data_IF_976285009838
#
_entry.id   IF_976285009838
#
_cell.length_a   1.000
_cell.length_b   1.000
_cell.length_c   1.000
_cell.angle_alpha   90.00
_cell.angle_beta   90.00
_cell.angle_gamma   90.00
#
_symmetry.space_group_name_H-M   'P 1'
#
loop_
_entity.id
_entity.type
_entity.pdbx_description
1 polymer ?
#
# COMPACT_ATOMS: atom_id res chain seq x y z
N UNK A 1 -2.21 -34.45 12.38
CA UNK A 1 -2.40 -33.39 12.34
C UNK A 1 -2.77 -32.33 10.82
N UNK A 2 -4.16 -31.84 10.68
CA UNK A 2 -4.51 -31.36 9.62
C UNK A 2 -4.30 -29.92 9.99
N UNK A 3 -3.69 -29.48 9.04
CA UNK A 3 -3.06 -27.84 9.44
C UNK A 3 -4.33 -27.32 9.24
N UNK A 4 -4.32 -26.00 10.11
CA UNK A 4 -5.35 -25.36 10.98
C UNK A 4 -5.34 -24.06 9.73
N UNK A 5 -6.62 -23.89 8.96
CA UNK A 5 -6.15 -23.21 7.86
C UNK A 5 -6.40 -21.40 8.64
N UNK A 6 -5.30 -20.89 8.26
CA UNK A 6 -4.90 -19.56 8.50
C UNK A 6 -5.42 -18.56 7.66
N UNK A 7 -6.55 -17.82 8.40
CA UNK A 7 -7.01 -16.51 7.81
C UNK A 7 -6.65 -15.44 8.41
N UNK A 8 -5.27 -15.40 6.83
CA UNK A 8 -5.21 -13.57 7.13
C UNK A 8 -6.35 -12.67 6.83
N UNK A 9 -6.05 -11.68 7.33
CA UNK A 9 -7.29 -10.69 7.39
C UNK A 9 -6.63 -8.55 7.08
N UNK A 10 -7.23 -8.48 6.08
CA UNK A 10 -7.07 -7.02 5.78
C UNK A 10 -7.98 -6.02 4.79
N UNK A 11 -7.82 -5.03 4.13
CA UNK A 11 -8.48 -4.66 3.84
C UNK A 11 -8.22 -4.26 1.66
N UNK A 12 -9.14 -4.23 1.09
CA UNK A 12 -8.60 -3.82 -0.38
C UNK A 12 -9.73 -2.50 -1.02
N UNK A 13 -9.00 -1.97 -1.82
CA UNK A 13 -9.53 -0.87 -2.97
C UNK A 13 -9.72 -1.20 -3.96
N UNK A 14 -11.39 -0.81 -4.48
CA UNK A 14 -11.65 -0.78 -5.97
C UNK A 14 -11.41 -0.29 -6.55
N UNK A 15 -10.22 -0.25 -7.53
CA UNK A 15 -9.89 0.83 -8.33
C UNK A 15 -10.14 1.25 -9.79
N UNK A 16 -11.26 0.26 -10.09
CA UNK A 16 -12.07 0.06 -11.86
C UNK A 16 -13.59 0.13 -11.78
N UNK A 17 -14.18 0.33 -11.93
CA UNK A 17 -15.83 -0.08 -12.05
C UNK A 17 -15.33 -1.75 -12.43
N UNK A 18 -14.74 -2.69 -13.06
CA UNK A 18 -14.81 -3.89 -13.70
C UNK A 18 -14.21 -4.96 -12.85
N UNK A 19 -14.38 -4.23 -11.47
CA UNK A 19 -13.57 -5.20 -10.37
C UNK A 19 -12.46 -5.60 -10.39
N UNK A 20 -10.98 -4.33 -10.53
CA UNK A 20 -10.07 -4.57 -10.12
C UNK A 20 -9.76 -3.62 -8.63
N UNK A 21 -9.05 -5.10 -8.15
CA UNK A 21 -8.48 -4.16 -6.14
C UNK A 21 -7.12 -4.13 -5.84
N UNK A 22 -7.07 -2.83 -5.47
CA UNK A 22 -4.98 -3.07 -5.25
C UNK A 22 -4.96 -3.16 -3.48
N UNK A 23 -4.45 -4.20 -3.14
CA UNK A 23 -4.55 -4.57 -1.26
C UNK A 23 -2.82 -4.54 -1.51
N UNK A 24 -2.30 -5.20 -0.37
CA UNK A 24 -1.07 -5.11 0.46
C UNK A 24 -0.57 -6.55 -0.06
N UNK A 25 0.60 -6.53 -0.44
CA UNK A 25 1.14 -7.99 -1.39
C UNK A 25 1.39 -8.76 0.26
N UNK A 26 1.30 -8.13 1.36
CA UNK A 26 1.71 -9.09 2.73
C UNK A 26 0.02 -9.69 3.50
N UNK A 27 -0.81 -8.65 3.20
CA UNK A 27 -2.49 -9.47 3.40
C UNK A 27 -2.87 -10.50 2.55
N UNK A 28 -2.36 -10.80 1.00
CA UNK A 28 -2.23 -11.99 1.03
C UNK A 28 -1.28 -13.14 0.55
N UNK A 29 -0.47 -12.91 0.81
CA UNK A 29 0.90 -13.78 0.61
C UNK A 29 0.34 -15.10 1.14
N UNK A 30 0.87 -16.31 0.37
CA UNK A 30 0.38 -17.71 0.99
C UNK A 30 -1.17 -18.21 1.14
N UNK A 31 -1.88 -17.03 0.83
CA UNK A 31 -3.26 -17.80 0.53
C UNK A 31 -3.56 -18.58 -0.35
N UNK A 32 -4.35 -19.47 -0.30
CA UNK A 32 -4.87 -20.83 -1.38
C UNK A 32 -6.03 -19.83 -1.95
N UNK A 33 -6.84 -19.30 -0.84
CA UNK A 33 -8.20 -18.38 -1.32
C UNK A 33 -8.38 -17.41 -1.17
N UNK A 34 -8.84 -16.39 -1.84
CA UNK A 34 -8.99 -14.84 -1.19
C UNK A 34 -10.50 -15.18 -1.51
N UNK A 35 -11.24 -14.80 -0.17
CA UNK A 35 -12.61 -14.20 -0.60
C UNK A 35 -12.56 -12.76 0.26
N UNK A 36 -13.33 -11.73 -1.11
CA UNK A 36 -13.64 -10.01 -1.10
C UNK A 36 -14.96 -9.91 -0.47
N UNK A 37 -15.01 -9.46 0.68
CA UNK A 37 -16.60 -8.74 0.88
C UNK A 37 -16.46 -7.29 0.71
N UNK A 38 -17.43 -7.10 0.15
CA UNK A 38 -18.40 -5.99 -0.31
C UNK A 38 -18.73 -4.82 0.32
N UNK A 39 -18.67 -3.44 0.47
CA UNK A 39 -19.29 -3.16 1.56
C UNK A 39 -20.82 -3.43 1.39
N UNK A 40 -21.63 -3.62 0.46
CA UNK A 40 -23.05 -4.14 0.45
C UNK A 40 -23.26 -5.86 1.43
N UNK A 41 -22.12 -5.77 1.64
CA UNK A 41 -22.14 -7.28 1.93
C UNK A 41 -22.01 -8.78 1.02
N UNK A 42 -21.96 -8.36 0.00
CA UNK A 42 -22.06 -9.33 -0.59
C UNK A 42 -20.33 -10.42 -0.75
N UNK A 43 -20.05 -11.20 -0.93
CA UNK A 43 -19.03 -11.96 -0.69
C UNK A 43 -18.84 -12.67 -2.25
N UNK A 44 -17.67 -12.73 -2.35
CA UNK A 44 -16.84 -12.38 -4.14
C UNK A 44 -15.51 -13.29 -4.06
N UNK A 45 -15.34 -14.23 -4.74
CA UNK A 45 -13.90 -14.77 -4.73
C UNK A 45 -13.00 -13.86 -5.45
N UNK A 46 -12.07 -13.67 -4.87
CA UNK A 46 -10.70 -13.23 -5.63
C UNK A 46 -9.75 -13.85 -6.42
N UNK A 47 -9.43 -13.35 -7.51
CA UNK A 47 -8.11 -13.93 -8.08
C UNK A 47 -7.06 -13.07 -8.44
N UNK A 48 -5.89 -13.16 -7.86
CA UNK A 48 -4.30 -12.87 -8.12
C UNK A 48 -4.31 -12.75 -9.26
N UNK A 49 -3.91 -11.25 -10.22
CA UNK A 49 -3.03 -10.79 -10.70
C UNK A 49 -2.10 -10.97 -11.02
N UNK A 50 -1.18 -10.14 -10.11
CA UNK A 50 0.08 -10.23 -9.96
C UNK A 50 0.18 -9.87 -8.63
N UNK A 51 1.51 -9.55 -7.95
CA UNK A 51 1.84 -9.50 -6.48
C UNK A 51 3.53 -8.74 -6.67
N UNK A 52 3.91 -7.52 -6.27
CA UNK A 52 5.22 -6.94 -5.62
C UNK A 52 5.42 -7.21 -4.03
N UNK A 53 6.02 -7.94 -4.02
CA UNK A 53 6.48 -7.51 -2.73
C UNK A 53 7.31 -6.54 -2.68
N UNK A 54 8.30 -6.49 -3.03
CA UNK A 54 9.37 -5.41 -3.12
C UNK A 54 8.13 -3.78 -3.15
N UNK A 55 7.02 -3.72 -3.26
CA UNK A 55 6.75 -2.50 -2.77
C UNK A 55 5.87 -2.48 -2.07
N UNK A 56 5.52 -3.95 -1.59
CA UNK A 56 3.91 -4.77 -0.56
C UNK A 56 2.50 -4.10 -1.66
N UNK A 57 2.95 -4.24 -2.57
CA UNK A 57 1.80 -4.09 -3.39
C UNK A 57 1.12 -5.45 -4.10
N UNK A 58 -0.15 -5.77 -4.02
CA UNK A 58 -1.10 -6.71 -5.00
C UNK A 58 -2.36 -6.35 -5.61
N UNK A 59 -2.54 -7.05 -6.84
CA UNK A 59 -3.60 -6.89 -7.79
C UNK A 59 -4.64 -7.96 -7.42
N UNK A 60 -5.34 -7.81 -6.92
CA UNK A 60 -6.81 -9.09 -7.13
C UNK A 60 -8.42 -8.27 -7.98
N UNK A 61 -8.43 -9.46 -8.84
CA UNK A 61 -9.72 -9.25 -9.48
C UNK A 61 -11.36 -9.93 -9.14
N UNK A 62 -11.93 -9.39 -8.96
CA UNK A 62 -13.54 -9.71 -8.73
C UNK A 62 -14.18 -9.85 -10.23
N UNK A 63 -15.03 -10.85 -10.41
CA UNK A 63 -15.87 -11.22 -11.55
C UNK A 63 -17.41 -9.97 -11.27
N UNK A 64 -17.46 -9.94 -12.39
CA UNK A 64 -18.81 -8.49 -12.38
C UNK A 64 -18.24 -6.69 -12.99
N UNK A 65 -19.35 -6.36 -13.39
CA UNK A 65 -19.24 -5.07 -13.19
C UNK A 65 -20.02 -3.90 -12.50
N UNK A 66 -19.66 -2.43 -13.09
CA UNK A 66 -20.81 -1.62 -11.98
C UNK A 66 -20.47 -1.38 -10.63
N UNK A 67 -18.48 -1.79 -10.05
CA UNK A 67 -18.37 -1.45 -9.05
C UNK A 67 -17.94 -0.43 -9.18
N UNK A 68 -18.19 0.48 -7.43
CA UNK A 68 -17.90 1.67 -7.08
C UNK A 68 -16.36 1.71 -7.23
N UNK A 69 -15.76 2.28 -8.32
CA UNK A 69 -14.54 2.73 -8.07
C UNK A 69 -13.91 3.96 -7.49
N UNK A 70 -12.87 4.30 -6.67
CA UNK A 70 -12.59 5.27 -6.49
C UNK A 70 -12.02 6.06 -6.86
N UNK A 71 -12.39 7.33 -7.23
CA UNK A 71 -11.39 8.21 -8.00
C UNK A 71 -9.86 8.57 -7.46
N UNK A 72 -9.02 7.83 -8.87
CA UNK A 72 -7.50 8.32 -7.96
C UNK A 72 -6.94 9.41 -8.06
N UNK A 73 -6.49 9.69 -6.74
CA UNK A 73 -5.82 10.83 -6.67
C UNK A 73 -4.30 11.22 -7.57
N UNK A 74 -3.67 12.35 -7.15
CA UNK A 74 -2.15 12.30 -7.64
C UNK A 74 -1.48 12.85 -5.90
N UNK A 75 -1.06 11.91 -5.58
CA UNK A 75 0.17 11.38 -4.21
C UNK A 75 1.01 12.68 -4.25
N UNK A 76 1.69 12.77 -5.44
CA UNK A 76 2.50 13.67 -5.74
C UNK A 76 2.39 15.30 -5.30
N UNK A 77 0.86 15.83 -5.30
CA UNK A 77 0.60 17.23 -5.30
C UNK A 77 -0.27 17.59 -3.62
N UNK A 78 -0.11 16.22 -2.83
CA UNK A 78 -0.10 16.32 -1.58
C UNK A 78 0.94 17.16 -0.75
N UNK A 79 0.72 17.88 0.26
CA UNK A 79 1.43 18.90 0.60
C UNK A 79 1.54 18.02 2.36
N UNK A 80 3.06 18.24 2.97
CA UNK A 80 2.96 18.48 4.68
C UNK A 80 1.50 19.29 5.29
N UNK A 81 1.00 18.25 6.00
CA UNK A 81 -0.56 19.27 6.98
C UNK A 81 -1.59 19.09 6.27
N UNK A 82 -2.01 18.65 4.78
CA UNK A 82 -3.48 18.53 4.44
C UNK A 82 -3.90 17.47 4.82
N UNK A 83 -4.65 17.44 5.58
CA UNK A 83 -5.87 16.69 5.98
C UNK A 83 -6.08 15.32 5.13
N UNK A 84 -5.93 13.77 5.65
CA UNK A 84 -6.69 12.46 5.24
C UNK A 84 -7.56 11.74 5.91
N UNK A 85 -7.69 11.06 5.20
CA UNK A 85 -8.30 9.87 5.82
C UNK A 85 -8.08 8.71 5.93
N UNK A 86 -7.55 7.61 6.79
CA UNK A 86 -7.15 6.00 6.56
C UNK A 86 -8.52 5.46 6.59
N UNK A 87 -8.81 4.64 5.81
CA UNK A 87 -10.20 3.54 5.87
C UNK A 87 -10.07 2.52 5.05
N UNK A 88 -10.30 1.47 5.87
CA UNK A 88 -9.99 0.00 5.61
C UNK A 88 -11.28 -0.63 7.00
N UNK A 89 -11.36 -2.23 6.51
CA UNK A 89 -12.41 -2.93 6.87
C UNK A 89 -12.00 -4.21 8.00
N UNK A 90 -11.77 -3.43 9.06
CA UNK A 90 -11.11 -4.38 9.92
C UNK A 90 -11.86 -5.44 10.61
N UNK A 91 -11.72 -6.27 10.65
CA UNK A 91 -12.19 -7.61 11.18
C UNK A 91 -13.71 -8.39 10.96
N UNK A 92 -13.84 -7.80 9.15
CA UNK A 92 -14.94 -8.32 9.08
C UNK A 92 -16.07 -7.21 9.45
N UNK A 93 -15.98 -6.24 10.66
CA UNK A 93 -16.79 -5.32 10.79
C UNK A 93 -17.28 -4.11 9.57
N UNK A 94 -18.09 -3.05 9.69
CA UNK A 94 -18.11 -2.12 8.83
C UNK A 94 -16.93 -1.28 8.99
N UNK A 95 -16.59 -0.60 7.51
CA UNK A 95 -15.82 0.06 7.50
C UNK A 95 -15.30 0.97 8.57
N UNK A 96 -14.13 0.95 8.69
CA UNK A 96 -13.69 1.83 10.01
C UNK A 96 -12.87 3.03 9.26
N UNK A 97 -13.05 4.25 9.29
CA UNK A 97 -11.91 5.64 8.70
C UNK A 97 -11.34 5.97 10.47
N UNK A 98 -10.62 5.90 10.19
CA UNK A 98 -9.56 7.18 11.09
C UNK A 98 -8.87 8.40 10.26
N UNK A 99 -8.90 10.01 10.81
CA UNK A 99 -8.16 10.85 10.18
C UNK A 99 -7.19 11.62 11.18
N UNK A 100 -6.31 12.13 9.98
CA UNK A 100 -5.39 12.65 10.67
C UNK A 100 -4.56 13.70 9.45
N UNK A 101 -3.14 14.43 9.13
CA UNK A 101 -2.94 15.11 8.09
C UNK A 101 -1.64 14.02 7.53
N UNK A 102 -1.00 14.63 6.49
CA UNK A 102 -0.22 14.23 5.92
C UNK A 102 1.27 14.65 7.19
N UNK A 103 2.24 13.73 7.19
CA UNK A 103 3.10 14.23 8.28
C UNK A 103 4.57 14.40 7.77
N UNK A 104 4.45 13.82 6.71
CA UNK A 104 5.69 13.87 5.95
C UNK A 104 5.62 12.79 4.63
N UNK A 105 6.30 13.20 3.78
CA UNK A 105 6.00 12.47 2.10
C UNK A 105 7.91 12.20 2.04
N UNK A 106 7.87 10.72 1.07
CA UNK A 106 9.48 9.87 0.76
C UNK A 106 10.01 9.79 1.67
N UNK A 107 9.39 9.43 2.78
CA UNK A 107 10.14 8.06 3.82
C UNK A 107 10.34 7.26 3.14
N UNK A 108 11.40 6.87 3.47
CA UNK A 108 12.13 5.16 3.85
C UNK A 108 12.72 4.55 5.24
N UNK A 109 12.26 3.46 5.02
CA UNK A 109 12.26 2.91 6.46
C UNK A 109 12.88 1.77 6.45
N UNK A 110 13.75 1.40 5.55
CA UNK A 110 14.61 0.22 5.36
C UNK A 110 13.66 -1.04 5.69
N UNK A 111 12.26 -0.80 5.23
CA UNK A 111 11.46 -2.44 5.77
C UNK A 111 11.36 -3.30 4.77
N UNK A 112 11.60 -2.92 2.95
CA UNK A 112 12.29 -3.68 2.07
C UNK A 112 13.82 -3.67 1.97
N UNK A 113 14.21 -5.01 1.63
CA UNK A 113 15.24 -5.32 1.53
C UNK A 113 15.64 -5.33 -0.37
N UNK A 114 16.05 -4.21 -0.47
CA UNK A 114 16.11 -3.92 -2.32
C UNK A 114 15.03 -2.86 -2.61
N UNK A 115 13.51 -3.04 -1.55
CA UNK A 115 12.29 -2.47 -2.18
C UNK A 115 12.65 -0.87 -2.20
N UNK A 116 11.86 -0.63 -3.14
CA UNK A 116 11.28 1.10 -3.28
C UNK A 116 10.63 1.55 -2.32
N UNK A 117 11.08 2.24 -1.05
CA UNK A 117 10.46 3.25 -0.82
C UNK A 117 10.00 4.43 -0.46
N UNK A 118 9.15 5.01 -0.45
CA UNK A 118 8.85 6.08 -0.53
C UNK A 118 7.39 6.99 0.15
N UNK A 119 7.07 6.15 1.29
CA UNK A 119 6.07 6.53 1.83
C UNK A 119 5.37 7.69 2.24
N UNK A 120 4.22 7.93 2.43
CA UNK A 120 3.40 9.03 2.84
C UNK A 120 3.21 8.48 4.61
N UNK A 121 4.15 9.78 5.38
CA UNK A 121 3.77 9.38 6.16
C UNK A 121 2.25 10.30 7.08
N UNK A 122 1.94 9.60 7.85
CA UNK A 122 0.45 10.11 8.67
C UNK A 122 0.16 9.55 9.89
N UNK A 123 -0.67 10.74 10.76
CA UNK A 123 -1.21 10.67 11.89
C UNK A 123 -1.98 10.21 12.19
N UNK A 124 -2.99 9.82 11.12
CA UNK A 124 -3.90 8.59 10.93
C UNK A 124 -4.00 7.69 11.22
N UNK A 125 -4.57 6.67 12.29
CA UNK A 125 -4.33 5.69 12.78
C UNK A 125 -4.71 4.65 12.00
N UNK A 126 -3.31 4.08 11.91
CA UNK A 126 -3.44 3.00 10.23
C UNK A 126 -2.98 1.66 11.66
N UNK A 127 -3.78 0.70 11.68
CA UNK A 127 -3.96 -0.43 12.42
C UNK A 127 -4.07 -1.84 11.71
N UNK A 128 -3.85 -3.04 12.23
CA UNK A 128 -3.96 -4.65 11.86
C UNK A 128 -5.32 -4.27 11.34
N UNK A 129 -5.69 -4.86 9.91
CA UNK A 129 -7.19 -4.32 9.40
C UNK A 129 -7.32 -3.81 8.48
N UNK A 130 -6.74 -2.31 8.89
CA UNK A 130 -7.04 -0.82 7.84
C UNK A 130 -5.46 -1.54 6.29
N UNK A 131 -4.60 -1.92 6.77
CA UNK A 131 -3.87 -2.54 5.56
C UNK A 131 -4.27 -3.02 4.29
N UNK A 132 -3.36 -2.38 3.29
CA UNK A 132 -4.06 -2.67 1.84
C UNK A 132 -5.88 -1.36 1.54
N UNK A 133 -6.20 -0.99 2.57
CA UNK A 133 -7.34 -0.09 2.87
C UNK A 133 -6.63 1.30 2.05
N UNK A 134 -8.03 1.94 1.53
CA UNK A 134 -7.26 3.63 1.09
C UNK A 134 -6.64 4.35 2.14
N UNK A 135 -5.70 5.36 1.66
CA UNK A 135 -5.75 6.92 2.26
C UNK A 135 -6.30 7.58 1.31
N UNK A 136 -7.07 8.38 1.86
CA UNK A 136 -7.55 10.03 0.55
C UNK A 136 -7.50 10.93 1.46
N UNK A 137 -7.86 12.23 0.13
CA UNK A 137 -7.56 13.23 0.48
C UNK A 137 -9.02 14.07 0.81
N UNK A 138 -9.11 15.36 1.50
CA UNK A 138 -10.17 16.33 1.48
C UNK A 138 -11.55 15.79 0.22
N UNK A 139 -10.91 15.52 -0.43
CA UNK A 139 -11.83 15.04 -1.92
C UNK A 139 -12.13 14.06 -2.47
N UNK A 140 -11.85 12.87 -1.10
CA UNK A 140 -12.19 11.96 -1.78
C UNK A 140 -11.47 10.66 -2.33
N UNK A 141 -10.56 11.69 -2.82
CA UNK A 141 -9.36 10.86 -3.99
C UNK A 141 -8.54 10.10 -3.41
N UNK A 142 -8.03 8.62 -3.75
CA UNK A 142 -7.18 8.07 -3.63
C UNK A 142 -5.35 8.65 -3.33
N UNK A 143 -5.00 8.51 -2.35
CA UNK A 143 -3.94 9.31 -2.61
C UNK A 143 -2.47 8.31 -1.35
N UNK A 144 -2.87 7.41 -1.40
CA UNK A 144 -2.53 6.16 -0.90
C UNK A 144 -2.49 4.74 -0.85
N UNK A 145 -1.70 3.51 -0.36
CA UNK A 145 -2.45 2.63 0.07
C UNK A 145 -1.68 2.21 1.76
N UNK A 146 -2.70 2.29 2.78
CA UNK A 146 -2.31 2.12 4.18
C UNK A 146 -1.76 0.56 3.67
N UNK A 147 -0.54 0.82 4.52
CA UNK A 147 0.09 -0.41 5.16
C UNK A 147 1.17 -0.21 6.49
N UNK A 148 0.74 -1.27 7.35
CA UNK A 148 0.96 -1.63 8.46
C UNK A 148 2.56 -2.17 8.88
N UNK A 149 3.21 -2.43 7.42
CA UNK A 149 4.17 -2.97 7.72
C UNK A 149 5.56 -2.07 8.95
N UNK A 150 5.38 -1.48 9.63
CA UNK A 150 6.27 -0.70 10.48
C UNK A 150 5.52 -0.35 11.36
N UNK A 151 5.06 -1.27 12.63
CA UNK A 151 4.69 -1.05 14.26
C UNK A 151 5.52 -2.54 14.49
N UNK A 152 6.71 -2.30 15.29
CA UNK A 152 7.58 -2.99 16.30
C UNK A 152 6.67 -3.84 17.03
N UNK A 153 5.16 -2.80 17.33
CA UNK A 153 4.17 -4.08 18.34
C UNK A 153 3.45 -4.61 17.94
N UNK A 154 2.96 -4.17 16.71
CA UNK A 154 1.88 -4.70 15.56
C UNK A 154 0.51 -3.30 16.21
N UNK A 155 0.80 -2.41 16.86
CA UNK A 155 -0.06 -1.61 17.08
C UNK A 155 0.36 -0.26 16.91
N UNK A 156 -0.43 0.77 16.53
CA UNK A 156 -0.18 2.11 16.63
C UNK A 156 0.54 3.37 17.46
N UNK A 157 1.30 3.37 17.09
CA UNK A 157 2.36 4.61 17.90
C UNK A 157 2.45 5.41 17.76
N UNK A 158 1.41 6.30 17.01
CA UNK A 158 1.82 8.09 16.46
C UNK A 158 2.39 8.32 15.26
N UNK A 159 2.49 6.81 14.25
CA UNK A 159 3.39 6.86 13.11
C UNK A 159 2.39 5.63 11.90
N UNK A 160 1.48 6.58 10.89
CA UNK A 160 0.79 5.57 10.05
C UNK A 160 1.34 5.66 8.63
N UNK A 161 1.91 4.45 7.99
CA UNK A 161 2.57 4.84 6.86
C UNK A 161 1.48 4.27 5.20
N UNK A 162 1.43 4.86 4.18
CA UNK A 162 1.29 4.71 3.15
C UNK A 162 1.69 4.97 1.80
N UNK A 163 1.72 3.48 1.00
CA UNK A 163 2.26 3.19 -0.56
C UNK A 163 1.73 4.47 -1.45
N UNK A 164 2.63 5.63 -1.78
CA UNK A 164 1.85 6.73 -2.48
C UNK A 164 1.67 5.98 -3.67
N UNK A 165 -0.05 6.96 -4.55
CA UNK A 165 -0.49 6.64 -5.75
C UNK A 165 0.67 6.77 -6.66
N UNK A 166 1.28 7.62 -6.90
CA UNK A 166 2.83 7.60 -7.70
C UNK A 166 3.47 6.14 -7.95
N UNK A 167 3.51 5.53 -6.89
CA UNK A 167 3.89 4.23 -7.02
C UNK A 167 3.10 3.13 -7.36
N UNK A 168 1.78 3.24 -6.34
CA UNK A 168 0.93 2.26 -7.37
C UNK A 168 -0.26 1.94 -8.32
N UNK A 169 0.55 3.43 -8.99
CA UNK A 169 -0.07 3.18 -10.45
C UNK A 169 1.18 2.61 -11.56
N UNK A 170 2.12 2.96 -11.08
CA UNK A 170 2.88 2.08 -11.77
C UNK A 170 3.28 0.42 -12.07
N UNK A 171 2.86 -0.03 -10.26
CA UNK A 171 2.90 -1.20 -10.54
C UNK A 171 1.52 -2.33 -11.13
N UNK A 172 0.67 -1.45 -10.50
CA UNK A 172 -0.68 -2.07 -11.17
C UNK A 172 -0.79 -1.96 -12.29
N UNK A 173 -0.58 -0.62 -13.33
CA UNK A 173 -0.24 -0.86 -14.82
C UNK A 173 0.47 -2.26 -15.34
N UNK A 174 1.96 -2.90 -14.88
CA UNK A 174 2.38 -3.24 -14.98
C UNK A 174 1.78 -5.02 -14.57
N UNK A 175 1.25 -5.16 -13.08
CA UNK A 175 1.02 -6.24 -12.97
C UNK A 175 -0.49 -6.67 -13.99
N UNK A 176 -0.97 -5.52 -14.15
CA UNK A 176 -2.13 -5.88 -15.19
C UNK A 176 -2.15 -6.66 -16.25
N UNK A 177 -0.88 -5.49 -17.08
CA UNK A 177 -0.40 -6.30 -18.48
C UNK A 177 0.70 -7.30 -18.46
N UNK A 178 1.38 -7.43 -17.75
CA UNK A 178 2.57 -8.65 -17.55
C UNK A 178 2.49 -9.40 -16.34
N UNK A 179 1.35 -9.30 -15.80
CA UNK A 179 1.33 -9.87 -14.72
C UNK A 179 2.78 -10.00 -13.34
N UNK A 180 3.60 -9.21 -13.58
CA UNK A 180 5.19 -8.90 -12.56
C UNK A 180 5.59 -7.20 -13.09
N UNK A 181 5.59 -6.65 -12.17
CA UNK A 181 6.28 -5.48 -12.33
C UNK A 181 7.70 -5.27 -13.24
N UNK A 182 8.06 -4.35 -13.82
CA UNK A 182 9.26 -3.89 -15.24
C UNK A 182 10.44 -3.25 -14.30
N UNK A 183 11.08 -3.46 -13.92
CA UNK A 183 11.96 -2.72 -13.43
C UNK A 183 13.54 -2.54 -13.63
N UNK A 184 13.37 -0.94 -14.35
CA UNK A 184 14.75 -1.05 -15.25
C UNK A 184 16.14 -1.32 -14.19
N UNK A 185 16.93 -1.76 -13.96
CA UNK A 185 18.39 -1.95 -12.76
C UNK A 185 19.76 -0.85 -13.55
N UNK A 186 19.56 0.20 -12.67
CA UNK A 186 21.14 0.56 -13.51
C UNK A 186 22.11 0.03 -12.91
N UNK A 187 23.38 -0.48 -13.55
CA UNK A 187 24.07 -1.25 -12.79
C UNK A 187 25.75 -0.63 -12.01
N UNK A 188 24.93 0.55 -10.97
CA UNK A 188 25.85 1.29 -10.50
C UNK A 188 25.57 0.77 -8.82
N UNK A 189 26.82 1.11 -8.08
CA UNK A 189 26.94 0.81 -6.57
C UNK A 189 27.07 2.09 -6.31
N UNK A 190 26.30 2.35 -5.49
CA UNK A 190 26.41 4.19 -4.60
C UNK A 190 26.54 3.90 -3.29
N UNK A 191 27.54 4.47 -2.66
CA UNK A 191 27.22 4.77 -1.03
C UNK A 191 26.42 6.27 -1.02
N UNK A 192 25.75 5.88 0.04
CA UNK A 192 25.00 7.74 0.42
C UNK A 192 25.67 8.20 1.16
N UNK A 193 26.62 9.73 0.89
CA UNK A 193 27.19 10.60 1.74
C UNK A 193 26.65 11.12 1.94
N UNK A 194 26.67 10.77 3.45
CA UNK A 194 26.38 11.33 4.46
C UNK A 194 26.89 12.68 5.24
N UNK A 195 26.37 13.76 5.64
CA UNK A 195 27.59 15.10 5.84
C UNK A 195 28.41 14.99 7.11
N UNK A 196 28.02 13.51 7.79
CA UNK A 196 29.20 13.26 8.78
C UNK A 196 30.41 12.59 8.25
N UNK A 197 30.45 12.40 7.15
CA UNK A 197 31.14 11.51 6.79
C UNK A 197 32.62 12.52 6.17
N UNK A 198 33.06 13.20 6.38
CA UNK A 198 33.97 14.02 6.05
C UNK A 198 35.10 13.28 5.89
N UNK A 199 35.24 12.05 5.07
CA UNK A 199 36.37 11.44 3.94
C UNK A 199 36.04 11.35 2.70
N UNK A 200 35.88 12.21 2.30
CA UNK A 200 35.80 12.16 0.33
C UNK A 200 37.66 12.11 0.47
N UNK A 201 37.77 11.00 -0.58
CA UNK A 201 39.31 11.40 -1.39
C UNK A 201 39.68 12.43 -1.74
N UNK A 202 40.57 12.90 -1.48
CA UNK A 202 41.40 13.89 -2.19
C UNK A 202 41.08 13.87 -3.69
N UNK A 203 41.23 13.22 -4.44
CA UNK A 203 40.85 12.43 -5.94
C UNK A 203 39.76 13.36 -6.45
N UNK A 204 38.67 13.72 -5.39
CA UNK A 204 37.47 14.20 -6.11
C UNK A 204 37.13 15.33 -5.72
N UNK A 205 38.30 16.53 -5.53
CA UNK A 205 37.97 18.07 -5.76
C UNK A 205 38.39 18.63 -6.59
#
# INVERSE_FOLDING_TARGET
>A
IQPQPRAGLGSGVIITPDGYIVTNNHVIDGADEISVKLHDGREMKGRVIGTDPTTDLALVKIEGDDFPAIPVGDSERLKVGEWVLAVGNPFNMTSTVTAGIVSAKARSLGVYNQGVESFIQTDAAINQGNSGGALVNAKGELVGINSVLYSPTGAYSGYGFAIPTSIMKKVIADLKEYGTVQRAVLGIKGTPINDDQQMMPEEIK
#
